data_IF_669427133605
#
_entry.id   IF_669427133605
#
_cell.length_a   1.000
_cell.length_b   1.000
_cell.length_c   1.000
_cell.angle_alpha   90.00
_cell.angle_beta   90.00
_cell.angle_gamma   90.00
#
_symmetry.space_group_name_H-M   'P 1'
#
loop_
_entity.id
_entity.type
_entity.pdbx_description
1 polymer ?
#
# COMPACT_ATOMS: atom_id res chain seq x y z
N UNK A 1 87.98 42.92 49.61
CA UNK A 1 86.58 42.92 48.73
C UNK A 1 85.45 41.55 48.03
N UNK A 2 84.57 41.88 48.87
CA UNK A 2 83.54 40.62 49.46
C UNK A 2 82.44 40.50 48.25
N UNK A 3 82.85 39.49 47.61
CA UNK A 3 81.71 38.85 46.94
C UNK A 3 80.28 39.21 47.10
N UNK A 4 79.54 39.59 46.07
CA UNK A 4 77.44 39.59 46.13
C UNK A 4 77.20 38.29 44.72
N UNK A 5 76.84 36.62 44.81
CA UNK A 5 76.68 36.24 43.88
C UNK A 5 75.23 36.27 43.83
N UNK A 6 74.22 36.18 42.66
CA UNK A 6 73.33 36.09 42.74
C UNK A 6 72.10 35.64 43.48
N UNK A 7 71.22 36.07 43.70
CA UNK A 7 70.07 35.40 44.24
C UNK A 7 68.65 35.14 44.00
N UNK A 8 68.88 34.01 43.46
CA UNK A 8 67.24 33.60 42.73
C UNK A 8 66.26 33.75 43.89
N UNK A 9 65.15 34.76 43.34
CA UNK A 9 64.22 34.64 44.19
C UNK A 9 63.50 33.17 44.03
N UNK A 10 63.28 32.55 44.99
CA UNK A 10 62.12 31.28 44.79
C UNK A 10 61.16 31.76 45.65
N UNK A 11 59.77 31.39 43.93
CA UNK A 11 58.35 31.93 44.32
C UNK A 11 58.00 30.74 45.05
N UNK A 12 57.40 30.99 46.10
CA UNK A 12 57.17 29.60 46.82
C UNK A 12 55.48 29.47 46.08
N UNK A 13 55.23 28.51 46.50
CA UNK A 13 54.10 27.55 45.96
C UNK A 13 52.97 28.61 46.59
N UNK A 14 51.82 29.10 46.00
CA UNK A 14 51.08 29.65 46.32
C UNK A 14 49.72 28.24 47.28
N UNK A 15 49.57 28.42 48.43
CA UNK A 15 48.81 27.67 49.07
C UNK A 15 47.60 27.24 48.42
N UNK A 16 47.73 25.74 48.07
CA UNK A 16 46.28 24.90 47.98
C UNK A 16 45.43 25.51 48.65
N UNK A 17 44.07 25.89 48.43
CA UNK A 17 42.91 25.95 48.42
C UNK A 17 42.71 24.55 48.44
N UNK A 18 42.51 24.54 49.96
CA UNK A 18 41.72 22.81 50.18
C UNK A 18 40.45 23.02 49.71
N UNK A 19 39.95 22.29 48.70
CA UNK A 19 38.91 22.05 48.38
C UNK A 19 37.91 21.60 48.80
N UNK A 20 37.14 21.90 49.66
CA UNK A 20 36.07 21.17 50.40
C UNK A 20 35.37 20.56 49.62
N UNK A 21 35.26 18.79 49.99
CA UNK A 21 35.13 17.42 49.00
C UNK A 21 33.17 17.97 48.78
N UNK A 22 32.70 18.85 47.95
CA UNK A 22 31.51 18.52 47.62
C UNK A 22 30.92 17.32 48.18
N UNK A 23 30.27 17.00 49.26
CA UNK A 23 29.65 15.86 49.59
C UNK A 23 28.24 15.78 48.92
N UNK A 24 28.25 15.37 47.57
CA UNK A 24 27.03 14.86 46.78
C UNK A 24 26.04 13.06 47.74
N UNK A 25 25.17 13.62 48.52
CA UNK A 25 24.54 12.40 48.83
C UNK A 25 23.71 11.69 47.85
N UNK A 26 24.68 11.01 47.40
CA UNK A 26 24.00 10.05 46.39
C UNK A 26 22.66 9.14 47.26
N UNK A 27 21.50 10.17 46.68
CA UNK A 27 20.28 9.41 46.73
C UNK A 27 20.35 9.37 45.40
N UNK A 28 21.23 8.09 44.58
CA UNK A 28 20.50 7.89 43.06
C UNK A 28 19.15 7.08 43.12
N UNK A 29 18.52 7.35 43.47
CA UNK A 29 17.63 6.37 43.01
C UNK A 29 17.72 6.07 41.34
N UNK A 30 18.15 4.74 41.84
CA UNK A 30 18.79 3.35 40.86
C UNK A 30 17.20 3.88 39.65
N UNK A 31 17.50 4.69 38.76
CA UNK A 31 16.53 4.82 37.39
C UNK A 31 17.44 4.21 36.56
N UNK A 32 17.50 3.32 36.30
CA UNK A 32 17.92 2.15 35.30
C UNK A 32 17.93 2.66 33.91
N UNK A 33 19.26 3.52 33.46
CA UNK A 33 19.28 4.00 32.08
C UNK A 33 19.00 3.47 31.12
N UNK A 34 18.62 2.05 30.90
CA UNK A 34 17.43 1.23 30.38
C UNK A 34 16.14 1.70 30.26
N UNK A 35 15.81 1.97 31.27
CA UNK A 35 13.68 2.23 31.20
C UNK A 35 13.79 3.48 31.30
N UNK A 36 14.90 4.59 30.43
CA UNK A 36 14.44 6.72 30.50
C UNK A 36 14.01 6.12 29.16
N UNK A 37 12.41 6.66 29.48
CA UNK A 37 11.67 6.84 28.11
C UNK A 37 11.81 8.34 27.54
N UNK A 38 12.65 8.77 26.79
CA UNK A 38 13.06 9.87 25.89
C UNK A 38 11.84 11.33 25.34
N UNK A 39 10.78 10.67 25.65
CA UNK A 39 9.68 11.84 25.04
C UNK A 39 9.22 11.82 26.82
N UNK A 40 9.10 11.46 28.08
CA UNK A 40 8.32 11.62 28.74
C UNK A 40 9.70 12.11 30.54
N UNK A 41 10.73 11.69 30.47
CA UNK A 41 11.00 11.98 31.34
C UNK A 41 12.16 12.98 31.22
N UNK A 42 12.66 13.16 29.66
CA UNK A 42 13.11 14.70 29.25
C UNK A 42 12.95 15.85 29.46
N UNK A 43 11.79 16.24 30.31
CA UNK A 43 10.48 16.94 30.64
C UNK A 43 11.01 18.60 30.41
N UNK A 44 10.19 19.51 30.82
CA UNK A 44 11.28 20.90 31.29
C UNK A 44 11.58 20.92 32.76
N UNK A 45 11.20 19.80 33.39
CA UNK A 45 11.03 19.35 34.82
C UNK A 45 12.79 19.27 34.80
N UNK A 46 13.56 18.60 34.59
CA UNK A 46 14.91 18.21 33.37
C UNK A 46 15.47 18.99 33.60
N UNK A 47 15.12 19.81 32.27
CA UNK A 47 15.99 21.19 31.83
C UNK A 47 16.15 21.89 33.43
N UNK A 48 15.07 22.38 33.93
CA UNK A 48 15.37 23.28 34.82
C UNK A 48 16.17 23.05 35.90
N UNK A 49 16.20 21.44 36.55
CA UNK A 49 16.87 20.64 37.55
C UNK A 49 18.61 20.75 36.79
N UNK A 50 18.54 20.51 35.58
CA UNK A 50 20.04 20.89 34.96
C UNK A 50 20.48 22.16 35.09
N UNK A 51 19.77 23.47 34.82
CA UNK A 51 20.31 24.52 34.88
C UNK A 51 20.17 24.99 36.15
N UNK A 52 19.76 24.30 36.86
CA UNK A 52 19.87 24.34 39.01
C UNK A 52 21.71 24.15 38.59
N UNK A 53 21.62 22.40 39.01
CA UNK A 53 22.93 22.05 39.07
C UNK A 53 24.13 22.92 38.39
N UNK A 54 24.10 23.68 37.24
CA UNK A 54 24.67 24.68 36.41
C UNK A 54 25.33 25.59 37.01
N UNK A 55 24.04 26.01 37.96
CA UNK A 55 24.14 27.24 38.44
C UNK A 55 24.79 27.17 40.20
N UNK A 56 24.95 26.19 40.95
CA UNK A 56 25.33 25.97 41.69
C UNK A 56 26.54 25.69 41.88
N UNK A 57 26.99 25.01 40.75
CA UNK A 57 28.56 24.95 39.76
C UNK A 57 29.23 26.09 39.93
N UNK A 58 28.44 27.66 39.46
CA UNK A 58 28.67 28.43 39.00
C UNK A 58 28.87 29.23 40.47
N UNK A 59 28.12 29.28 41.64
CA UNK A 59 28.43 30.05 42.47
C UNK A 59 29.35 29.23 43.53
N UNK A 60 29.91 27.48 43.37
CA UNK A 60 30.74 27.24 43.99
C UNK A 60 32.29 27.59 42.73
N UNK A 61 32.17 28.83 42.15
CA UNK A 61 33.26 28.72 41.24
C UNK A 61 33.91 27.03 40.46
N UNK A 62 33.38 26.55 40.32
CA UNK A 62 33.43 24.97 39.38
C UNK A 62 33.12 25.65 38.17
N UNK A 63 33.56 26.40 37.48
CA UNK A 63 33.10 27.12 36.06
C UNK A 63 33.51 26.08 35.06
N UNK A 64 34.62 25.86 34.56
CA UNK A 64 34.89 24.31 33.79
C UNK A 64 33.48 23.17 33.70
N UNK A 65 33.46 22.91 34.83
CA UNK A 65 32.44 21.87 35.11
C UNK A 65 30.77 22.77 34.75
N UNK A 66 30.30 23.54 35.02
CA UNK A 66 29.45 24.12 34.51
C UNK A 66 29.17 24.56 33.19
N UNK A 67 30.42 25.02 32.59
CA UNK A 67 30.19 25.25 31.25
C UNK A 67 30.46 23.98 30.09
N UNK A 68 30.92 22.59 30.94
CA UNK A 68 30.34 21.43 30.62
C UNK A 68 28.74 21.29 30.31
N UNK A 69 28.60 20.50 31.69
CA UNK A 69 26.94 20.39 31.77
C UNK A 69 26.38 21.26 31.23
N UNK A 70 26.23 22.39 30.89
CA UNK A 70 25.30 23.15 30.50
C UNK A 70 25.32 23.03 28.53
N UNK A 71 26.72 22.67 28.35
CA UNK A 71 26.79 21.99 26.54
C UNK A 71 26.14 20.78 26.53
N UNK A 72 26.07 19.78 27.17
CA UNK A 72 25.74 19.04 27.17
C UNK A 72 23.94 18.97 27.37
N UNK A 73 23.39 19.92 28.36
CA UNK A 73 22.15 20.00 28.81
C UNK A 73 21.86 20.63 27.24
N UNK A 74 22.24 21.72 26.76
CA UNK A 74 22.07 22.11 25.52
C UNK A 74 21.68 21.16 24.32
N UNK A 75 22.63 20.03 24.20
CA UNK A 75 23.37 19.60 22.83
C UNK A 75 21.41 18.15 23.49
N UNK A 76 21.33 17.68 24.15
CA UNK A 76 20.34 16.94 25.15
C UNK A 76 18.72 17.64 24.46
N UNK A 77 18.79 18.93 25.14
CA UNK A 77 17.67 19.97 24.57
C UNK A 77 17.65 19.65 23.43
N UNK A 78 18.10 20.45 22.26
CA UNK A 78 17.98 19.75 20.94
C UNK A 78 17.66 18.87 20.22
N UNK A 79 18.35 17.66 20.80
CA UNK A 79 17.95 16.31 20.65
C UNK A 79 16.75 16.10 20.74
N UNK A 80 16.22 15.96 22.20
CA UNK A 80 15.23 15.82 22.73
C UNK A 80 13.47 16.50 22.07
N UNK A 81 14.11 17.73 21.45
CA UNK A 81 13.05 18.66 20.64
C UNK A 81 13.04 17.74 19.21
N UNK A 82 13.95 17.75 18.51
CA UNK A 82 14.38 16.76 17.46
C UNK A 82 13.10 15.58 17.57
N UNK A 83 13.54 14.76 18.30
CA UNK A 83 13.08 13.21 18.73
C UNK A 83 11.34 13.43 19.00
N UNK A 84 11.03 14.68 19.87
CA UNK A 84 9.64 14.60 20.05
C UNK A 84 8.81 15.53 18.72
N UNK A 85 9.39 16.16 17.99
CA UNK A 85 8.70 16.40 16.29
C UNK A 85 8.96 15.44 15.75
N UNK A 86 9.72 14.40 15.59
CA UNK A 86 9.33 13.04 14.38
C UNK A 86 9.03 11.97 15.65
N UNK A 87 8.41 11.52 16.54
CA UNK A 87 7.51 11.01 17.18
C UNK A 87 6.27 11.18 17.04
N UNK A 88 5.96 12.74 17.18
CA UNK A 88 4.71 13.17 16.32
C UNK A 88 4.32 13.02 15.28
N UNK A 89 4.93 13.53 14.51
CA UNK A 89 5.27 13.08 12.53
C UNK A 89 5.05 11.61 12.55
N UNK A 90 5.84 10.57 13.21
CA UNK A 90 5.59 9.39 12.94
C UNK A 90 4.27 8.88 13.66
N UNK A 91 3.17 9.05 14.44
CA UNK A 91 2.04 8.98 14.91
C UNK A 91 1.01 9.17 14.15
N UNK A 92 1.09 10.20 14.06
CA UNK A 92 0.72 10.65 12.38
C UNK A 92 0.61 10.05 11.64
N UNK A 93 1.97 9.96 10.61
CA UNK A 93 2.25 9.54 9.38
C UNK A 93 1.67 8.01 9.32
N UNK A 94 1.58 6.80 10.32
CA UNK A 94 1.45 5.30 10.93
C UNK A 94 -0.26 5.23 10.37
N UNK A 95 -1.08 5.80 10.94
CA UNK A 95 -2.27 5.91 10.89
C UNK A 95 -2.92 6.09 9.20
N UNK A 96 -1.89 7.00 8.46
CA UNK A 96 -2.07 7.26 7.35
C UNK A 96 -1.75 6.42 6.30
N UNK A 97 -0.63 5.77 6.53
CA UNK A 97 0.12 4.44 6.15
C UNK A 97 -0.98 3.20 5.50
N UNK A 98 -1.23 2.84 7.03
CA UNK A 98 -2.10 1.93 7.01
C UNK A 98 -3.23 1.85 6.61
N UNK A 99 -4.31 3.16 6.45
CA UNK A 99 -5.21 3.52 5.79
C UNK A 99 -5.20 3.27 4.38
N UNK A 100 -3.60 3.78 3.66
CA UNK A 100 -3.46 3.97 2.51
C UNK A 100 -3.07 2.53 2.11
N UNK A 101 -2.61 1.71 2.44
CA UNK A 101 -2.03 0.13 2.45
C UNK A 101 -3.18 -1.03 2.37
N UNK A 102 -4.94 -0.35 3.45
CA UNK A 102 -5.89 -1.00 3.41
C UNK A 102 -6.87 -0.46 2.08
N UNK A 103 -6.52 -0.05 1.57
CA UNK A 103 -6.83 0.91 0.29
C UNK A 103 -6.62 0.34 -0.80
N UNK A 104 -4.95 0.38 -1.27
CA UNK A 104 -4.66 -0.80 -1.86
C UNK A 104 -4.76 -2.12 -1.94
N UNK A 105 -4.79 -2.90 -1.05
CA UNK A 105 -5.42 -4.06 -0.89
C UNK A 105 -6.65 -4.26 -1.00
N UNK A 106 -7.51 -3.20 -0.98
CA UNK A 106 -9.01 -3.27 -1.44
C UNK A 106 -9.39 -3.44 -2.89
N UNK A 107 -7.91 -2.50 -3.29
CA UNK A 107 -8.36 -1.75 -5.04
C UNK A 107 -7.80 -3.08 -5.67
N UNK A 108 -6.63 -3.76 -5.36
CA UNK A 108 -6.33 -5.11 -5.81
C UNK A 108 -7.46 -6.15 -5.57
N UNK A 109 -7.99 -6.45 -4.75
CA UNK A 109 -8.86 -7.29 -4.80
C UNK A 109 -10.12 -7.15 -5.73
N UNK A 110 -10.62 -5.63 -5.97
CA UNK A 110 -11.68 -5.59 -6.45
C UNK A 110 -11.09 -5.83 -8.21
N UNK A 111 -9.68 -5.12 -8.35
CA UNK A 111 -9.17 -5.68 -9.67
C UNK A 111 -9.24 -6.98 -9.83
N UNK A 112 -8.67 -8.02 -8.94
CA UNK A 112 -8.83 -9.23 -9.02
C UNK A 112 -10.20 -9.80 -9.55
N UNK A 113 -11.59 -9.41 -8.67
CA UNK A 113 -12.84 -10.09 -8.70
C UNK A 113 -13.55 -9.31 -10.29
N UNK A 114 -12.79 -8.33 -10.80
CA UNK A 114 -13.14 -7.42 -12.40
C UNK A 114 -12.79 -8.75 -13.22
N UNK A 115 -11.40 -9.05 -12.83
CA UNK A 115 -10.46 -9.85 -14.05
C UNK A 115 -11.28 -11.08 -14.09
N UNK A 116 -12.11 -11.64 -12.92
CA UNK A 116 -12.41 -12.74 -13.15
C UNK A 116 -13.83 -12.18 -14.01
N UNK A 117 -14.73 -11.46 -13.10
CA UNK A 117 -15.67 -11.25 -14.07
C UNK A 117 -16.02 -11.15 -15.54
N UNK A 118 -14.54 -10.40 -15.93
CA UNK A 118 -14.61 -10.22 -17.66
C UNK A 118 -13.99 -11.08 -18.54
N UNK A 119 -13.42 -12.38 -17.24
CA UNK A 119 -12.92 -13.76 -17.71
C UNK A 119 -13.96 -14.38 -17.99
N UNK A 120 -15.23 -14.41 -17.40
CA UNK A 120 -16.65 -15.32 -16.94
C UNK A 120 -17.33 -14.71 -18.49
N UNK A 121 -17.61 -13.26 -18.45
CA UNK A 121 -18.47 -12.51 -19.72
C UNK A 121 -17.65 -13.09 -21.01
N UNK A 122 -16.46 -12.98 -21.20
CA UNK A 122 -15.41 -13.49 -22.54
C UNK A 122 -16.05 -14.90 -22.38
N UNK A 123 -16.27 -15.80 -21.67
CA UNK A 123 -16.57 -17.16 -21.76
C UNK A 123 -18.08 -17.27 -22.11
N UNK A 124 -18.79 -16.67 -21.66
CA UNK A 124 -20.12 -16.23 -21.98
C UNK A 124 -20.56 -16.20 -22.86
N UNK A 125 -20.15 -14.97 -23.97
CA UNK A 125 -19.93 -14.43 -24.83
C UNK A 125 -19.83 -15.23 -25.86
N UNK A 126 -18.50 -15.88 -25.75
CA UNK A 126 -18.36 -16.80 -26.88
C UNK A 126 -18.34 -18.08 -26.77
N UNK A 127 -19.68 -18.72 -25.46
CA UNK A 127 -20.52 -19.88 -25.65
C UNK A 127 -21.98 -19.14 -26.47
N UNK A 128 -22.60 -17.81 -26.15
CA UNK A 128 -23.63 -17.13 -26.86
C UNK A 128 -23.27 -17.00 -28.32
N UNK A 129 -22.34 -17.00 -28.85
CA UNK A 129 -21.94 -16.89 -30.43
C UNK A 129 -21.69 -18.12 -31.20
N UNK A 130 -21.07 -18.93 -30.32
CA UNK A 130 -21.48 -20.95 -30.84
C UNK A 130 -22.94 -20.97 -31.15
N UNK A 131 -23.12 -21.05 -29.55
CA UNK A 131 -24.84 -21.33 -29.68
C UNK A 131 -25.75 -20.78 -31.15
N UNK A 132 -25.65 -19.15 -31.09
CA UNK A 132 -26.08 -18.65 -32.06
C UNK A 132 -25.08 -18.80 -33.77
N UNK A 133 -24.50 -19.71 -33.58
CA UNK A 133 -23.94 -19.71 -34.95
C UNK A 133 -24.63 -21.12 -35.43
N UNK A 134 -24.56 -21.98 -34.20
CA UNK A 134 -25.09 -23.82 -34.38
C UNK A 134 -26.50 -23.20 -34.98
N UNK A 135 -27.18 -22.48 -34.26
CA UNK A 135 -28.94 -22.15 -34.43
C UNK A 135 -29.25 -21.69 -35.72
N UNK A 136 -28.00 -20.26 -36.01
CA UNK A 136 -28.21 -20.46 -37.70
C UNK A 136 -27.94 -21.03 -38.70
N UNK A 137 -27.17 -21.86 -38.11
CA UNK A 137 -27.03 -23.12 -39.12
C UNK A 137 -28.09 -24.53 -39.24
N UNK A 138 -28.50 -24.44 -38.19
CA UNK A 138 -29.90 -25.08 -37.85
C UNK A 138 -30.68 -24.67 -38.62
N UNK A 139 -31.06 -23.25 -38.57
CA UNK A 139 -32.33 -22.55 -39.34
C UNK A 139 -31.71 -22.90 -40.92
N UNK A 140 -30.98 -22.43 -40.93
CA UNK A 140 -30.52 -22.45 -42.44
C UNK A 140 -30.99 -24.20 -43.45
N UNK A 141 -30.02 -25.07 -42.67
CA UNK A 141 -30.60 -26.50 -42.78
C UNK A 141 -31.96 -26.51 -43.01
N UNK A 142 -32.86 -25.89 -41.92
CA UNK A 142 -34.13 -26.62 -42.08
C UNK A 142 -34.86 -25.89 -43.15
N UNK A 143 -34.51 -24.70 -43.31
CA UNK A 143 -35.11 -23.76 -44.95
C UNK A 143 -34.20 -24.89 -46.39
N UNK A 144 -33.51 -25.16 -45.97
CA UNK A 144 -32.51 -25.69 -47.63
C UNK A 144 -34.13 -27.15 -47.42
N UNK A 145 -34.03 -27.62 -46.54
CA UNK A 145 -35.03 -28.88 -46.33
C UNK A 145 -36.15 -28.83 -46.94
N UNK A 146 -37.23 -27.48 -46.57
CA UNK A 146 -38.68 -27.34 -46.75
C UNK A 146 -38.13 -27.40 -48.09
N UNK A 147 -37.48 -26.57 -48.59
CA UNK A 147 -36.91 -26.21 -49.99
C UNK A 147 -36.91 -27.18 -51.00
N UNK A 148 -36.03 -28.05 -50.26
CA UNK A 148 -36.29 -29.40 -51.22
C UNK A 148 -37.60 -30.01 -51.41
N UNK A 149 -38.30 -30.55 -50.13
CA UNK A 149 -39.71 -30.98 -50.68
C UNK A 149 -40.68 -30.22 -50.97
N UNK A 150 -40.79 -28.95 -50.82
CA UNK A 150 -41.71 -27.81 -51.56
C UNK A 150 -41.35 -28.66 -53.11
N UNK A 151 -40.18 -27.98 -54.13
CA UNK A 151 -39.61 -28.56 -55.16
C UNK A 151 -39.96 -30.18 -55.29
N UNK A 152 -40.21 -31.12 -54.95
CA UNK A 152 -40.35 -32.41 -55.04
C UNK A 152 -42.13 -32.68 -55.06
N UNK A 153 -42.29 -31.62 -54.08
CA UNK A 153 -44.05 -31.86 -54.26
C UNK A 153 -44.59 -31.23 -55.85
N UNK A 154 -43.76 -30.08 -55.96
CA UNK A 154 -44.11 -29.14 -57.53
C UNK A 154 -43.87 -30.14 -58.79
N UNK A 155 -42.64 -30.89 -58.58
CA UNK A 155 -42.76 -32.13 -59.12
C UNK A 155 -43.45 -33.15 -59.74
N UNK A 156 -44.11 -33.52 -58.54
CA UNK A 156 -44.86 -34.48 -58.61
C UNK A 156 -46.48 -34.00 -59.07
N UNK A 157 -46.80 -32.39 -59.14
CA UNK A 157 -47.63 -32.35 -59.80
C UNK A 157 -47.92 -32.21 -61.78
N UNK A 158 -46.08 -32.48 -61.42
CA UNK A 158 -46.40 -32.26 -63.24
C UNK A 158 -46.32 -33.71 -63.64
N UNK A 159 -46.09 -34.70 -62.95
CA UNK A 159 -45.95 -35.95 -63.23
C UNK A 159 -47.33 -36.12 -63.57
N UNK A 160 -48.61 -35.98 -62.97
CA UNK A 160 -49.89 -36.44 -62.93
C UNK A 160 -50.47 -35.31 -64.10
N UNK A 161 -49.78 -34.63 -64.61
CA UNK A 161 -50.47 -33.70 -65.53
C UNK A 161 -50.32 -34.21 -67.16
N UNK A 162 -49.07 -35.07 -66.96
CA UNK A 162 -48.72 -36.06 -68.41
C UNK A 162 -49.82 -37.01 -68.38
N UNK A 163 -49.81 -38.13 -67.31
CA UNK A 163 -51.03 -39.14 -67.45
C UNK A 163 -52.27 -38.74 -68.08
N UNK A 164 -52.80 -37.78 -67.59
CA UNK A 164 -54.39 -37.27 -67.94
C UNK A 164 -54.69 -37.15 -69.42
N UNK A 165 -53.53 -36.45 -70.41
CA UNK A 165 -53.83 -36.43 -71.60
C UNK A 165 -53.96 -37.76 -72.94
N UNK A 166 -53.17 -38.18 -72.60
CA UNK A 166 -53.02 -39.69 -73.83
C UNK A 166 -54.56 -40.91 -73.36
N UNK A 167 -55.11 -40.40 -71.99
CA UNK A 167 -56.18 -41.59 -71.71
C UNK A 167 -57.48 -41.05 -72.41
N UNK A 168 -57.38 -39.45 -72.66
CA UNK A 168 -58.32 -38.68 -73.44
C UNK A 168 -58.15 -38.81 -74.23
N UNK A 169 -57.23 -38.64 -75.03
CA UNK A 169 -57.07 -39.27 -76.81
C UNK A 169 -57.73 -40.22 -77.18
N UNK A 170 -57.44 -41.38 -76.26
CA UNK A 170 -58.07 -43.03 -76.81
C UNK A 170 -59.35 -43.15 -75.93
N UNK A 171 -59.83 -42.30 -75.08
CA UNK A 171 -61.27 -42.32 -75.14
C UNK A 171 -62.32 -41.87 -76.55
N UNK A 172 -61.63 -40.78 -77.09
CA UNK A 172 -62.38 -39.91 -78.16
C UNK A 172 -61.90 -40.94 -79.00
N UNK A 173 -61.16 -41.75 -79.51
CA UNK A 173 -61.31 -42.72 -80.93
C UNK A 173 -62.28 -43.64 -80.60
N UNK A 174 -62.34 -44.47 -79.03
CA UNK A 174 -63.84 -45.46 -78.99
C UNK A 174 -64.93 -44.83 -79.33
N UNK A 175 -65.02 -43.29 -78.93
CA UNK A 175 -66.42 -43.09 -79.25
C UNK A 175 -66.58 -42.78 -80.62
N UNK A 176 -65.95 -42.57 -81.74
CA UNK A 176 -66.33 -42.06 -83.55
C UNK A 176 -66.08 -43.70 -83.94
N UNK A 177 -65.95 -44.54 -83.54
CA UNK A 177 -66.17 -46.20 -84.19
C UNK A 177 -67.89 -46.55 -83.92
N UNK A 178 -68.66 -45.49 -83.14
CA UNK A 178 -70.20 -45.96 -82.56
C UNK A 178 -71.28 -44.93 -82.92
N UNK A 179 -70.85 -44.11 -84.38
CA UNK A 179 -71.75 -43.27 -84.53
C UNK A 179 -71.83 -43.58 -86.67
#
# INVERSE_FOLDING_TARGET
MISKKDKKKINKPKETDIEEPLIFNEIMDEADVLELNLFTDINEAFFNEANRVVQVLMEAKRNFEASRIKRYTDIIFNLHRLYVDEVIDNDFLRPRIVSSENKLRLALELTLTSEEAVQKLKEALGDAWKESDSSALREQLVQEKLQEVLIKCDGLGDINSGLTDDAAENISQILHVYK
#
